data_IF_073201849959
#
_entry.id   IF_073201849959
#
_cell.length_a   1.000
_cell.length_b   1.000
_cell.length_c   1.000
_cell.angle_alpha   90.00
_cell.angle_beta   90.00
_cell.angle_gamma   90.00
#
_symmetry.space_group_name_H-M   'P 1'
#
loop_
_entity.id
_entity.type
_entity.pdbx_description
1 polymer ?
#
# COMPACT_ATOMS: atom_id res chain seq x y z
N UNK A 1 24.38 -43.50 -4.85
CA UNK A 1 25.15 -42.60 -4.68
C UNK A 1 25.16 -41.51 -4.44
N UNK A 2 25.28 -41.14 -3.20
CA UNK A 2 25.54 -40.89 -1.88
C UNK A 2 24.64 -40.10 -0.95
N UNK A 3 24.10 -40.25 -0.10
CA UNK A 3 23.45 -39.47 1.13
C UNK A 3 24.20 -39.75 2.50
N UNK A 4 25.89 -40.53 2.14
CA UNK A 4 26.32 -40.82 3.86
C UNK A 4 27.18 -39.56 3.63
N UNK A 5 27.88 -38.37 3.17
CA UNK A 5 28.72 -37.45 3.64
C UNK A 5 28.45 -36.44 4.74
N UNK A 6 26.88 -36.29 4.62
CA UNK A 6 26.19 -35.10 5.63
C UNK A 6 26.15 -35.60 7.20
N UNK A 7 26.74 -36.78 7.33
CA UNK A 7 26.60 -36.83 8.91
C UNK A 7 27.48 -36.88 9.76
N UNK A 8 29.13 -36.59 9.37
CA UNK A 8 29.92 -36.88 9.91
C UNK A 8 31.01 -35.01 10.28
N UNK A 9 30.04 -33.75 9.82
CA UNK A 9 30.35 -32.73 10.64
C UNK A 9 29.61 -32.35 11.78
N UNK A 10 29.45 -32.89 12.37
CA UNK A 10 28.43 -32.50 13.19
C UNK A 10 28.85 -32.49 15.21
N UNK A 11 29.62 -32.86 15.05
CA UNK A 11 30.49 -32.97 16.81
C UNK A 11 31.49 -32.15 17.23
N UNK A 12 32.00 -31.29 16.08
CA UNK A 12 33.15 -30.65 16.60
C UNK A 12 32.50 -29.01 16.40
N UNK A 13 32.73 -28.01 17.35
CA UNK A 13 32.76 -26.36 17.86
C UNK A 13 31.25 -26.07 18.11
N UNK A 14 30.77 -25.50 19.37
CA UNK A 14 29.42 -24.93 19.99
C UNK A 14 29.79 -23.84 19.31
N UNK A 15 31.05 -23.37 19.13
CA UNK A 15 30.99 -21.89 18.51
C UNK A 15 30.93 -21.69 16.97
N UNK A 16 31.15 -22.39 16.45
CA UNK A 16 30.90 -21.85 14.88
C UNK A 16 29.44 -22.01 14.11
N UNK A 17 28.52 -22.50 15.10
CA UNK A 17 26.60 -22.46 14.74
C UNK A 17 25.93 -21.44 14.97
N UNK A 18 26.82 -20.42 15.27
CA UNK A 18 25.99 -18.96 15.52
C UNK A 18 26.39 -18.08 14.16
N UNK A 19 28.30 -18.22 13.80
CA UNK A 19 28.31 -17.91 12.83
C UNK A 19 27.63 -18.30 11.17
N UNK A 20 27.55 -19.22 11.10
CA UNK A 20 26.71 -19.83 10.12
C UNK A 20 24.77 -19.26 9.84
N UNK A 21 24.35 -19.16 11.08
CA UNK A 21 22.97 -18.63 10.75
C UNK A 21 22.58 -17.24 10.25
N UNK A 22 24.33 -16.11 10.79
CA UNK A 22 24.12 -14.80 10.45
C UNK A 22 24.50 -14.98 8.65
N UNK A 23 25.87 -15.34 8.54
CA UNK A 23 25.75 -15.97 7.16
C UNK A 23 24.89 -15.81 6.27
N UNK A 24 23.71 -17.27 6.41
CA UNK A 24 22.61 -17.34 6.03
C UNK A 24 21.24 -16.47 5.53
N UNK A 25 20.92 -15.62 6.67
CA UNK A 25 20.65 -14.49 6.63
C UNK A 25 20.90 -13.47 6.01
N UNK A 26 22.59 -13.67 5.43
CA UNK A 26 22.71 -12.10 4.93
C UNK A 26 23.21 -12.47 3.62
N UNK A 27 23.15 -13.89 3.26
CA UNK A 27 23.22 -14.81 1.89
C UNK A 27 21.94 -14.83 1.46
N UNK A 28 21.29 -14.23 1.44
CA UNK A 28 20.09 -13.97 0.35
C UNK A 28 19.81 -13.22 -0.41
N UNK A 29 20.85 -12.79 -1.30
CA UNK A 29 21.11 -12.04 -2.30
C UNK A 29 19.63 -11.94 -3.21
N UNK A 30 18.67 -10.95 -3.29
CA UNK A 30 17.51 -10.51 -4.29
C UNK A 30 17.96 -8.40 -3.37
N UNK A 31 19.17 -7.84 -3.97
CA UNK A 31 19.00 -6.04 -3.97
C UNK A 31 20.33 -6.04 -4.16
N UNK A 32 20.63 -5.91 -5.49
CA UNK A 32 21.59 -5.28 -6.24
C UNK A 32 20.92 -4.20 -6.44
N UNK A 33 21.19 -3.14 -5.42
CA UNK A 33 20.85 -1.27 -5.94
C UNK A 33 22.64 -0.89 -5.68
N UNK A 34 22.75 -0.38 -6.73
CA UNK A 34 24.21 0.25 -7.16
C UNK A 34 24.48 1.38 -5.91
N UNK A 35 25.76 0.19 -5.16
CA UNK A 35 25.92 0.86 -4.23
C UNK A 35 27.17 1.32 -4.48
N UNK A 36 27.56 2.47 -4.27
CA UNK A 36 28.89 3.60 -4.47
C UNK A 36 29.81 2.71 -3.39
N UNK A 37 31.05 1.97 -3.77
CA UNK A 37 32.00 1.95 -3.15
C UNK A 37 32.61 3.06 -2.53
N UNK A 38 32.35 3.48 -1.43
CA UNK A 38 32.40 4.44 -0.46
C UNK A 38 32.40 4.19 0.93
N UNK A 39 33.40 4.16 1.71
CA UNK A 39 33.53 3.89 3.22
C UNK A 39 32.74 3.53 3.87
N UNK A 40 33.19 2.33 4.67
CA UNK A 40 32.59 1.53 5.80
C UNK A 40 31.96 3.02 6.51
N UNK A 41 30.36 2.75 7.31
CA UNK A 41 29.83 4.49 7.86
C UNK A 41 28.89 3.71 9.03
N UNK A 42 30.05 3.11 9.87
CA UNK A 42 29.61 2.33 11.00
C UNK A 42 29.18 3.53 12.07
N UNK A 43 28.25 3.98 12.64
CA UNK A 43 28.11 5.15 13.44
C UNK A 43 27.78 4.30 15.13
N UNK A 44 28.45 4.54 15.72
CA UNK A 44 28.38 3.69 17.18
C UNK A 44 28.30 5.04 18.38
N UNK A 45 27.47 5.72 18.73
CA UNK A 45 26.35 5.86 19.76
C UNK A 45 26.24 5.66 21.29
N UNK A 46 26.38 6.67 22.67
CA UNK A 46 26.05 6.41 23.88
C UNK A 46 25.17 7.38 24.10
N UNK A 47 24.04 6.78 24.99
CA UNK A 47 23.19 7.27 25.74
C UNK A 47 24.03 8.01 27.16
N UNK A 48 23.83 8.89 27.25
CA UNK A 48 24.18 10.13 28.53
C UNK A 48 23.13 11.22 28.75
N UNK A 49 22.05 10.28 29.19
CA UNK A 49 20.62 11.81 28.82
C UNK A 49 20.76 12.56 27.47
N UNK A 50 21.59 12.39 27.05
CA UNK A 50 21.44 12.68 25.25
C UNK A 50 22.04 11.80 24.93
N UNK A 51 22.22 11.54 23.05
CA UNK A 51 22.70 10.72 21.82
C UNK A 51 24.29 11.61 21.70
N UNK A 52 25.09 10.93 22.10
CA UNK A 52 26.60 11.27 21.63
C UNK A 52 27.74 10.21 21.27
N UNK A 53 27.68 10.98 19.67
CA UNK A 53 28.40 10.12 19.03
C UNK A 53 30.27 9.42 19.70
N UNK A 54 30.27 8.40 19.76
CA UNK A 54 31.43 7.28 19.98
C UNK A 54 32.72 7.14 18.84
N UNK A 55 32.14 7.80 17.73
CA UNK A 55 32.93 7.45 17.09
C UNK A 55 32.67 6.00 16.11
N UNK A 56 33.46 5.83 14.64
CA UNK A 56 33.35 4.68 14.01
C UNK A 56 34.06 3.29 14.47
N UNK A 57 34.44 2.78 15.60
CA UNK A 57 34.98 2.27 16.23
C UNK A 57 34.19 1.15 17.39
N UNK A 58 33.88 0.00 17.37
CA UNK A 58 33.10 -0.58 18.62
C UNK A 58 33.51 0.01 20.04
N UNK A 59 32.90 0.17 20.35
CA UNK A 59 33.17 0.25 21.96
C UNK A 59 33.34 -0.58 22.89
N UNK A 60 34.71 -0.44 24.08
CA UNK A 60 35.13 -1.55 24.87
C UNK A 60 34.10 -2.37 25.31
N UNK A 61 33.03 -1.80 26.24
CA UNK A 61 32.12 -1.66 27.08
C UNK A 61 30.54 -1.44 26.30
N UNK A 62 29.84 -2.41 25.98
CA UNK A 62 28.38 -2.31 25.80
C UNK A 62 27.54 -1.98 27.00
N UNK A 63 27.59 -0.45 27.36
CA UNK A 63 26.64 -0.14 28.40
C UNK A 63 26.00 1.27 27.36
N UNK A 64 24.75 1.40 27.29
CA UNK A 64 24.33 2.22 27.23
C UNK A 64 24.63 2.60 25.79
N UNK A 65 24.86 1.62 24.82
CA UNK A 65 25.14 2.08 23.60
C UNK A 65 24.02 1.52 22.14
N UNK A 66 24.21 2.49 21.67
CA UNK A 66 23.41 2.80 20.11
C UNK A 66 24.14 2.27 18.86
N UNK A 67 24.23 1.16 18.42
CA UNK A 67 24.99 0.94 16.72
C UNK A 67 23.87 0.87 15.90
N UNK A 68 24.39 1.81 14.83
CA UNK A 68 23.92 2.03 13.45
C UNK A 68 24.76 0.94 11.63
N UNK A 69 24.28 -0.03 11.73
CA UNK A 69 25.23 -1.09 10.93
C UNK A 69 24.27 -1.28 9.96
N UNK A 70 25.33 -1.24 9.01
CA UNK A 70 24.56 -1.55 7.82
C UNK A 70 24.87 -3.43 7.43
N UNK A 71 23.85 -4.06 6.95
CA UNK A 71 23.92 -5.38 7.40
C UNK A 71 25.08 -6.41 6.93
N UNK A 72 26.12 -5.75 5.98
CA UNK A 72 27.64 -6.21 5.59
C UNK A 72 28.28 -6.24 6.85
N UNK A 73 28.24 -4.37 7.41
CA UNK A 73 29.82 -4.33 8.48
C UNK A 73 29.29 -4.93 9.46
N UNK A 74 27.94 -5.37 10.10
CA UNK A 74 27.16 -6.60 11.21
C UNK A 74 27.92 -7.91 10.80
N UNK A 75 28.76 -8.36 9.90
CA UNK A 75 29.14 -9.42 9.76
C UNK A 75 30.50 -9.33 10.18
N UNK A 76 31.33 -8.18 10.17
CA UNK A 76 33.04 -8.31 9.66
C UNK A 76 32.78 -7.69 11.95
N UNK A 77 31.97 -7.31 12.54
CA UNK A 77 32.23 -7.14 13.63
C UNK A 77 32.06 -8.06 14.90
N UNK A 78 32.61 -8.39 15.85
CA UNK A 78 32.23 -8.93 16.72
C UNK A 78 31.13 -8.14 17.79
N UNK A 79 29.99 -8.74 17.64
CA UNK A 79 28.77 -8.23 18.20
C UNK A 79 28.63 -8.43 19.77
N UNK A 80 28.48 -8.17 20.89
CA UNK A 80 28.18 -8.96 22.47
C UNK A 80 26.68 -9.97 21.57
N UNK A 81 26.92 -11.03 22.59
CA UNK A 81 26.60 -12.05 22.11
C UNK A 81 24.19 -11.82 22.40
N UNK A 82 24.26 -10.84 23.45
CA UNK A 82 23.18 -10.39 24.39
C UNK A 82 22.39 -9.94 22.64
N UNK A 83 23.42 -8.83 21.85
CA UNK A 83 22.66 -8.36 20.85
C UNK A 83 22.45 -8.82 19.16
N UNK A 84 23.33 -10.24 19.17
CA UNK A 84 23.28 -11.32 18.29
C UNK A 84 22.27 -11.88 18.13
N UNK A 85 20.77 -11.94 17.82
CA UNK A 85 19.62 -12.52 18.31
C UNK A 85 19.96 -14.11 17.50
N UNK A 86 19.06 -14.72 18.28
CA UNK A 86 19.26 -16.27 18.17
C UNK A 86 18.57 -16.79 16.85
N UNK A 87 18.07 -16.15 16.43
CA UNK A 87 17.32 -16.26 15.53
C UNK A 87 17.23 -14.81 14.67
N UNK A 88 17.24 -14.40 14.17
CA UNK A 88 16.85 -13.25 13.18
C UNK A 88 15.46 -13.17 12.68
N UNK A 89 14.45 -12.53 12.97
CA UNK A 89 13.20 -12.01 12.07
C UNK A 89 13.52 -12.16 10.33
N UNK A 90 12.82 -13.58 10.13
CA UNK A 90 12.51 -13.23 8.42
C UNK A 90 12.76 -12.14 8.05
N UNK A 91 13.07 -11.87 6.55
CA UNK A 91 13.01 -10.63 6.31
C UNK A 91 11.45 -10.24 5.73
N UNK A 92 10.87 -9.22 6.11
CA UNK A 92 9.43 -8.92 5.72
C UNK A 92 9.13 -9.18 4.14
N UNK A 93 8.33 -9.68 3.85
CA UNK A 93 8.09 -9.75 2.60
C UNK A 93 7.02 -8.55 2.09
N UNK A 94 6.43 -8.72 1.02
CA UNK A 94 5.77 -7.39 0.20
C UNK A 94 4.00 -7.53 1.19
N UNK A 95 3.67 -8.42 2.19
CA UNK A 95 2.85 -8.92 2.39
C UNK A 95 2.67 -8.42 4.38
N UNK A 96 3.98 -8.38 4.58
CA UNK A 96 4.24 -8.19 6.05
C UNK A 96 5.09 -6.90 5.98
N UNK A 97 5.03 -6.30 6.78
CA UNK A 97 5.36 -4.86 7.01
C UNK A 97 6.15 -4.81 8.23
N UNK A 98 5.83 -5.99 8.95
CA UNK A 98 6.97 -5.53 10.56
C UNK A 98 6.80 -6.89 10.92
N UNK A 99 7.65 -7.41 11.62
CA UNK A 99 7.65 -8.28 13.36
C UNK A 99 8.60 -8.19 13.90
N UNK A 100 7.87 -8.51 15.46
CA UNK A 100 8.36 -8.63 16.50
C UNK A 100 8.48 -10.20 17.25
N UNK A 101 9.96 -10.46 17.79
CA UNK A 101 10.19 -11.61 18.44
C UNK A 101 10.34 -11.19 19.68
N UNK A 102 10.09 -11.29 21.07
CA UNK A 102 10.26 -11.42 22.12
C UNK A 102 11.10 -12.88 22.88
N UNK A 103 12.20 -12.33 23.52
CA UNK A 103 12.94 -13.54 23.73
C UNK A 103 13.35 -13.40 25.18
N UNK A 104 12.95 -13.38 26.57
CA UNK A 104 13.13 -13.47 28.03
C UNK A 104 13.68 -11.64 27.42
N UNK A 105 14.52 -11.33 27.83
CA UNK A 105 14.81 -9.82 27.94
C UNK A 105 15.58 -9.30 26.97
N UNK A 106 15.37 -9.80 25.40
CA UNK A 106 16.06 -9.27 24.38
C UNK A 106 14.19 -9.21 23.56
N UNK A 107 14.49 -8.06 22.50
CA UNK A 107 13.68 -8.22 21.76
C UNK A 107 14.45 -7.59 20.21
N UNK A 108 13.55 -7.95 19.01
CA UNK A 108 14.36 -8.17 17.97
C UNK A 108 12.99 -8.21 17.13
N UNK A 109 13.24 -6.96 16.23
CA UNK A 109 11.69 -6.60 15.58
C UNK A 109 12.47 -5.93 13.76
N UNK A 110 12.13 -6.26 12.71
CA UNK A 110 11.83 -5.87 11.33
C UNK A 110 10.34 -5.13 11.00
N UNK A 111 11.20 -3.84 10.17
CA UNK A 111 10.39 -2.99 9.57
C UNK A 111 10.71 -2.73 8.17
N UNK A 112 9.50 -2.66 7.29
CA UNK A 112 9.63 -2.47 5.99
C UNK A 112 8.54 -1.38 5.56
N UNK A 113 8.88 -0.47 5.42
CA UNK A 113 7.65 0.51 4.60
C UNK A 113 7.97 0.34 3.34
N UNK A 114 6.78 0.68 2.47
CA UNK A 114 7.45 0.27 1.19
C UNK A 114 7.46 1.69 0.45
N UNK A 115 8.03 1.91 -0.58
CA UNK A 115 8.65 3.22 -1.52
C UNK A 115 7.08 3.73 -1.73
N UNK A 116 6.79 5.45 -1.65
CA UNK A 116 5.62 6.19 -2.01
C UNK A 116 6.13 6.76 -2.97
N UNK A 117 5.27 7.97 -3.39
CA UNK A 117 5.57 8.91 -4.69
C UNK A 117 6.73 9.70 -4.32
N UNK A 118 6.69 10.24 -3.04
CA UNK A 118 8.25 10.98 -2.99
C UNK A 118 8.85 10.44 -1.70
N UNK A 119 8.60 9.08 -1.33
CA UNK A 119 9.80 8.30 -0.21
C UNK A 119 10.25 7.10 -0.65
N UNK A 120 11.51 6.88 -0.54
CA UNK A 120 12.43 5.40 -0.46
C UNK A 120 11.21 4.94 0.48
N UNK A 121 11.57 3.30 -0.29
CA UNK A 121 11.59 2.18 0.22
C UNK A 121 12.27 2.48 2.00
N UNK A 122 11.64 2.09 3.33
CA UNK A 122 12.22 1.97 4.32
C UNK A 122 12.60 0.85 4.59
N UNK A 123 13.46 0.35 4.95
CA UNK A 123 13.80 -1.43 6.11
C UNK A 123 14.87 -1.12 6.63
N UNK A 124 14.89 -1.56 7.88
CA UNK A 124 15.69 -1.67 8.74
C UNK A 124 14.94 -2.87 9.80
N UNK A 125 16.64 -3.12 10.73
CA UNK A 125 15.91 -4.34 11.15
C UNK A 125 16.51 -4.00 12.74
N UNK A 126 15.59 -4.09 13.95
CA UNK A 126 16.79 -3.64 14.83
C UNK A 126 16.50 -5.35 16.32
N UNK A 127 17.85 -5.56 17.06
CA UNK A 127 18.04 -5.66 18.00
C UNK A 127 18.51 -5.03 19.54
N UNK A 128 17.53 -5.65 20.62
CA UNK A 128 17.47 -4.52 21.79
C UNK A 128 17.67 -5.77 22.74
N UNK A 129 18.17 -5.31 23.79
CA UNK A 129 19.22 -5.73 25.01
C UNK A 129 19.04 -4.91 26.05
N UNK A 130 18.21 -4.96 26.80
CA UNK A 130 17.86 -3.94 27.97
C UNK A 130 18.33 -2.48 27.65
N UNK A 131 19.93 -2.35 27.83
CA UNK A 131 20.06 -0.43 28.32
C UNK A 131 20.89 -0.56 26.86
N UNK A 132 21.26 -1.56 25.39
CA UNK A 132 21.78 -1.18 24.02
C UNK A 132 20.70 -1.35 23.13
N UNK A 133 20.93 -0.56 21.92
CA UNK A 133 19.96 -1.01 20.92
C UNK A 133 21.16 -1.07 19.51
N UNK A 134 21.01 -2.60 18.85
CA UNK A 134 21.82 -2.56 17.59
C UNK A 134 20.24 -2.04 16.48
N UNK A 135 21.08 -1.35 15.87
CA UNK A 135 20.04 -1.44 14.04
C UNK A 135 20.60 -1.40 13.05
N UNK A 136 19.97 -2.17 11.71
CA UNK A 136 20.61 -2.37 10.67
C UNK A 136 19.55 -1.91 9.48
N UNK A 137 20.51 -1.38 9.20
CA UNK A 137 20.39 -0.05 8.15
C UNK A 137 20.99 0.25 6.55
N UNK A 138 20.28 -0.56 5.62
CA UNK A 138 21.01 -0.46 4.45
C UNK A 138 20.49 0.45 3.36
N UNK A 139 19.68 1.57 4.33
CA UNK A 139 18.62 2.38 3.42
C UNK A 139 19.19 4.06 4.04
N UNK A 140 19.94 3.50 4.95
CA UNK A 140 20.41 5.07 5.40
C UNK A 140 18.93 6.16 6.37
N UNK A 141 17.77 5.20 6.26
CA UNK A 141 16.77 6.03 7.02
C UNK A 141 17.09 6.49 8.59
N UNK A 142 17.50 5.48 9.53
CA UNK A 142 18.29 5.46 10.70
C UNK A 142 19.06 6.68 10.39
N UNK A 143 20.20 6.48 10.09
CA UNK A 143 21.73 7.82 10.10
C UNK A 143 20.76 9.36 10.19
N UNK A 144 19.79 9.10 8.52
CA UNK A 144 19.22 10.39 8.14
C UNK A 144 18.16 10.75 9.53
N UNK A 145 17.46 10.00 10.41
CA UNK A 145 16.86 10.58 11.87
C UNK A 145 17.54 11.11 12.74
N UNK A 146 18.74 9.86 12.68
CA UNK A 146 20.04 10.20 13.50
C UNK A 146 20.69 12.12 13.81
N UNK A 147 20.43 12.63 12.12
CA UNK A 147 21.28 13.72 11.88
C UNK A 147 20.06 14.44 12.14
N UNK A 148 18.57 14.51 12.40
CA UNK A 148 17.79 15.46 12.55
C UNK A 148 18.04 15.51 13.87
N UNK A 149 17.69 14.59 14.63
CA UNK A 149 17.52 14.45 16.02
C UNK A 149 18.81 15.12 16.49
N UNK A 150 19.79 15.29 16.12
CA UNK A 150 21.19 15.59 16.62
C UNK A 150 21.31 17.25 17.04
N UNK A 151 20.71 17.90 16.02
CA UNK A 151 20.42 19.24 15.50
C UNK A 151 19.12 19.34 16.47
N UNK A 152 18.45 18.53 16.92
CA UNK A 152 17.21 19.53 17.96
C UNK A 152 17.52 19.21 19.76
N UNK A 153 18.74 18.48 19.91
CA UNK A 153 19.44 18.02 21.14
C UNK A 153 18.35 17.50 22.10
N UNK A 154 17.46 16.36 21.34
CA UNK A 154 16.74 15.55 22.51
C UNK A 154 16.98 14.71 24.06
N UNK A 155 16.19 15.18 24.80
CA UNK A 155 16.87 14.57 25.79
C UNK A 155 15.88 12.68 25.87
N UNK A 156 16.91 11.93 25.81
CA UNK A 156 16.88 10.47 26.42
C UNK A 156 16.77 10.12 27.47
N UNK A 157 15.75 10.55 28.35
CA UNK A 157 16.09 9.91 29.61
C UNK A 157 15.80 8.14 29.83
N UNK A 158 15.21 7.33 29.01
CA UNK A 158 15.54 6.10 28.81
C UNK A 158 16.18 5.18 27.80
N UNK A 159 16.97 6.33 27.55
CA UNK A 159 17.83 5.55 27.19
C UNK A 159 17.71 4.92 25.18
N UNK A 160 17.95 3.75 25.30
CA UNK A 160 17.61 3.03 23.94
C UNK A 160 15.89 3.11 23.93
N UNK A 161 15.27 2.76 24.91
CA UNK A 161 13.86 2.76 24.79
C UNK A 161 13.04 4.05 24.15
N UNK A 162 13.42 5.46 24.29
CA UNK A 162 13.13 6.44 24.45
C UNK A 162 13.70 6.76 22.92
N UNK A 163 14.97 6.33 22.41
CA UNK A 163 15.22 6.64 21.10
C UNK A 163 14.02 5.43 20.27
N UNK A 164 14.02 4.41 20.34
CA UNK A 164 13.47 3.47 19.50
C UNK A 164 11.77 4.17 19.42
N UNK A 165 11.11 4.65 20.34
CA UNK A 165 9.93 5.01 20.31
C UNK A 165 9.82 6.22 19.71
N UNK A 166 11.15 7.01 19.35
CA UNK A 166 10.92 8.03 18.36
C UNK A 166 11.30 7.97 17.21
N UNK A 167 12.13 6.84 16.73
CA UNK A 167 12.08 6.62 15.48
C UNK A 167 10.94 6.02 14.84
N UNK A 168 10.36 5.15 15.15
CA UNK A 168 8.85 4.81 15.03
C UNK A 168 7.97 6.22 14.92
N UNK A 169 7.79 6.57 15.60
CA UNK A 169 7.26 8.36 15.63
C UNK A 169 7.46 9.07 14.29
N UNK A 170 9.02 8.81 14.24
CA UNK A 170 9.93 10.06 13.17
C UNK A 170 9.07 8.58 11.62
N UNK A 171 9.17 7.80 11.60
CA UNK A 171 8.69 6.31 10.58
C UNK A 171 7.60 6.72 10.07
N UNK A 172 6.25 6.96 10.51
CA UNK A 172 5.04 7.48 10.36
C UNK A 172 4.71 8.75 10.17
N UNK A 173 5.69 9.67 10.48
CA UNK A 173 5.42 11.36 11.09
C UNK A 173 5.00 11.95 9.36
N UNK A 174 5.27 11.73 8.46
CA UNK A 174 4.80 12.14 6.70
C UNK A 174 3.76 11.88 6.39
N UNK A 175 3.03 10.77 7.19
CA UNK A 175 2.30 9.84 6.53
C UNK A 175 0.64 10.62 6.11
N UNK A 176 0.41 11.34 7.04
CA UNK A 176 -0.65 12.34 6.64
C UNK A 176 -0.88 12.94 5.73
N UNK A 177 0.43 13.80 5.07
CA UNK A 177 0.54 14.43 3.51
C UNK A 177 0.64 13.32 2.49
N UNK A 178 0.88 12.31 2.60
CA UNK A 178 0.50 10.98 1.99
C UNK A 178 -0.85 10.64 1.29
N UNK A 179 -1.32 10.52 2.66
CA UNK A 179 -2.93 10.15 2.51
C UNK A 179 -3.74 10.98 2.55
N UNK A 180 -3.53 12.63 2.38
CA UNK A 180 -4.08 14.02 1.59
C UNK A 180 -3.79 13.60 0.04
N UNK A 181 -2.33 13.42 -0.31
CA UNK A 181 -2.03 13.00 -1.78
C UNK A 181 -3.24 11.73 -2.05
N UNK A 182 -3.28 10.97 -1.57
CA UNK A 182 -4.56 9.98 -2.01
C UNK A 182 -5.71 10.61 -2.23
N UNK A 183 -6.56 10.84 -1.49
CA UNK A 183 -7.44 11.69 -1.27
C UNK A 183 -7.88 13.03 -2.47
N UNK A 184 -6.87 13.86 -2.66
CA UNK A 184 -7.17 14.36 -4.22
C UNK A 184 -6.85 13.51 -5.50
N UNK A 185 -5.88 12.76 -5.12
CA UNK A 185 -6.09 11.51 -6.29
C UNK A 185 -7.76 11.33 -6.73
N UNK A 186 -8.56 10.54 -5.79
CA UNK A 186 -9.64 10.48 -5.67
C UNK A 186 -10.53 11.38 -6.23
N UNK A 187 -10.76 12.79 -5.04
CA UNK A 187 -11.29 13.97 -5.72
C UNK A 187 -11.44 13.99 -7.34
N UNK A 188 -9.92 13.99 -8.03
CA UNK A 188 -9.86 14.04 -9.20
C UNK A 188 -10.45 13.02 -10.05
N UNK A 189 -10.06 11.42 -9.93
CA UNK A 189 -11.75 10.49 -9.95
C UNK A 189 -12.79 10.77 -10.17
N UNK A 190 -13.10 11.15 -9.28
CA UNK A 190 -14.73 11.50 -9.32
C UNK A 190 -15.24 13.12 -9.98
N UNK A 191 -14.76 13.92 -10.09
CA UNK A 191 -14.59 15.04 -10.85
C UNK A 191 -14.46 14.40 -12.36
N UNK A 192 -13.41 13.13 -12.83
CA UNK A 192 -13.36 12.59 -14.27
C UNK A 192 -14.86 12.19 -14.51
N UNK A 193 -15.39 10.91 -13.31
CA UNK A 193 -16.51 10.63 -13.47
C UNK A 193 -17.73 11.45 -14.10
N UNK A 194 -17.89 12.80 -13.12
CA UNK A 194 -18.60 13.54 -13.34
C UNK A 194 -18.99 14.18 -14.34
N UNK A 195 -17.69 14.45 -14.66
CA UNK A 195 -17.36 15.09 -16.38
C UNK A 195 -18.22 14.11 -17.48
N UNK A 196 -18.04 12.93 -17.26
CA UNK A 196 -18.22 12.39 -17.66
C UNK A 196 -16.90 11.72 -19.11
N UNK A 197 -15.94 11.48 -18.46
CA UNK A 197 -14.42 11.35 -18.52
C UNK A 197 -14.08 9.86 -18.08
N UNK A 198 -14.82 9.10 -18.59
CA UNK A 198 -14.71 7.27 -18.08
C UNK A 198 -13.50 6.92 -18.95
N UNK A 199 -12.71 7.24 -19.91
CA UNK A 199 -12.07 6.35 -20.63
C UNK A 199 -10.92 5.53 -19.91
N UNK A 200 -10.32 6.38 -19.00
CA UNK A 200 -9.02 5.59 -18.23
C UNK A 200 -9.51 5.88 -16.92
N UNK A 201 -10.53 5.73 -16.29
CA UNK A 201 -11.42 5.57 -14.66
C UNK A 201 -11.30 4.34 -14.47
N UNK A 202 -11.10 3.01 -14.58
CA UNK A 202 -11.11 1.94 -14.01
C UNK A 202 -9.64 1.46 -13.76
N UNK A 203 -8.52 2.08 -14.51
CA UNK A 203 -6.87 1.66 -14.69
C UNK A 203 -6.47 2.27 -13.72
N UNK A 204 -6.83 4.16 -13.32
CA UNK A 204 -6.41 4.87 -12.45
C UNK A 204 -6.94 4.20 -11.13
N UNK A 205 -8.88 3.98 -11.11
CA UNK A 205 -9.22 3.45 -9.92
C UNK A 205 -8.10 1.97 -9.39
N UNK A 206 -8.26 1.60 -10.01
CA UNK A 206 -7.48 0.15 -9.45
C UNK A 206 -6.29 0.50 -9.18
N UNK A 207 -5.09 1.56 -9.04
CA UNK A 207 -3.75 1.36 -8.55
C UNK A 207 -4.11 2.26 -7.65
N UNK A 208 -5.35 3.08 -7.15
CA UNK A 208 -5.25 3.91 -5.97
C UNK A 208 -6.12 2.90 -4.98
N UNK A 209 -7.08 1.82 -5.53
CA UNK A 209 -7.57 1.10 -4.25
C UNK A 209 -6.08 -0.05 -3.92
N UNK A 210 -5.50 -0.51 -5.09
CA UNK A 210 -3.88 -1.31 -4.73
C UNK A 210 -3.29 -0.07 -3.42
N UNK A 211 -3.20 0.82 -3.75
CA UNK A 211 -2.41 1.49 -2.67
C UNK A 211 -3.07 1.73 -1.45
N UNK A 212 -4.68 2.13 -1.55
CA UNK A 212 -5.32 1.89 -0.02
C UNK A 212 -4.89 0.82 0.47
N UNK A 213 -5.33 -0.30 0.11
CA UNK A 213 -5.30 -1.42 0.60
C UNK A 213 -4.25 -1.79 1.20
N UNK A 214 -2.94 -1.52 0.51
CA UNK A 214 -1.50 -1.77 0.75
C UNK A 214 -1.18 -0.82 2.50
N UNK A 215 -1.76 -0.18 2.17
CA UNK A 215 -1.56 1.25 3.29
C UNK A 215 -1.98 0.58 4.78
N UNK A 216 -3.72 0.57 4.34
CA UNK A 216 -4.73 -0.14 5.55
C UNK A 216 -3.92 -1.27 6.33
N UNK A 217 -3.71 -2.47 5.63
CA UNK A 217 -2.74 -3.09 5.84
C UNK A 217 -1.12 -3.05 6.80
N UNK A 218 -0.53 -1.89 6.16
CA UNK A 218 0.82 -1.59 7.23
C UNK A 218 0.35 -1.10 8.26
N UNK A 219 -0.83 -0.44 8.60
CA UNK A 219 -1.12 0.70 9.47
C UNK A 219 -1.73 -0.51 10.27
N UNK A 220 -2.43 -1.33 10.16
CA UNK A 220 -3.20 -2.18 11.15
C UNK A 220 -1.61 -3.13 11.50
N UNK A 221 -1.02 -3.55 10.85
CA UNK A 221 0.68 -4.38 11.51
C UNK A 221 1.38 -3.41 12.34
N UNK A 222 1.27 -2.03 12.32
CA UNK A 222 1.92 -1.13 12.87
C UNK A 222 1.58 -0.72 14.10
N UNK A 223 0.16 -1.36 14.30
CA UNK A 223 -0.73 -1.23 15.20
C UNK A 223 -0.24 -2.19 16.02
N UNK A 224 -0.52 -3.43 15.53
CA UNK A 224 -0.24 -4.87 16.15
C UNK A 224 0.75 -4.57 16.74
N UNK A 225 1.93 -4.14 15.83
CA UNK A 225 3.56 -3.81 16.42
C UNK A 225 3.50 -3.31 17.71
N UNK A 226 2.72 -1.57 17.94
CA UNK A 226 2.75 -0.96 18.74
C UNK A 226 2.43 -1.91 19.76
N UNK A 227 1.02 -2.69 19.74
CA UNK A 227 0.77 -2.99 20.98
C UNK A 227 1.33 -4.08 22.02
N UNK A 228 2.12 -4.84 20.84
CA UNK A 228 3.09 -6.43 21.25
C UNK A 228 4.03 -5.39 21.96
N UNK A 229 4.54 -4.81 21.62
CA UNK A 229 5.81 -3.35 22.32
C UNK A 229 5.04 -3.16 23.59
N UNK A 230 3.78 -2.94 23.93
CA UNK A 230 3.59 -2.26 24.76
C UNK A 230 2.93 -3.50 26.08
N UNK A 231 2.31 -3.89 25.39
CA UNK A 231 2.46 -5.67 26.50
C UNK A 231 2.87 -6.39 26.57
N UNK A 232 4.31 -7.09 25.93
CA UNK A 232 5.36 -7.62 26.23
C UNK A 232 6.31 -6.77 26.74
N UNK A 233 6.71 -5.98 26.64
CA UNK A 233 7.85 -4.49 27.30
C UNK A 233 7.29 -3.84 28.17
N UNK A 234 6.05 -3.87 28.58
CA UNK A 234 5.68 -2.96 29.77
C UNK A 234 6.35 -3.01 30.63
N UNK A 235 7.63 -3.89 31.67
CA UNK A 235 8.58 -4.17 32.50
C UNK A 235 9.94 -3.07 32.60
N UNK A 236 9.94 -2.96 30.61
CA UNK A 236 11.45 -2.65 30.65
C UNK A 236 10.98 -1.32 29.58
N UNK A 237 10.37 -0.82 29.70
CA UNK A 237 10.08 0.68 29.29
C UNK A 237 9.30 1.49 30.55
N UNK A 238 10.55 2.74 30.65
CA UNK A 238 9.78 3.83 31.42
C UNK A 238 8.61 4.45 31.20
N UNK A 239 8.01 4.90 32.07
CA UNK A 239 6.84 5.97 31.87
C UNK A 239 6.97 6.89 30.59
N UNK A 240 7.87 7.40 30.39
CA UNK A 240 8.30 8.38 29.02
C UNK A 240 8.01 7.66 27.87
N UNK A 241 8.76 6.45 27.73
CA UNK A 241 9.13 5.93 26.48
C UNK A 241 7.33 4.85 26.05
N UNK A 242 6.35 4.44 27.08
CA UNK A 242 5.79 4.08 27.50
C UNK A 242 4.73 4.71 26.63
N UNK A 243 4.53 6.29 27.03
CA UNK A 243 4.02 7.60 26.67
C UNK A 243 3.84 7.38 24.86
N UNK A 244 5.38 7.57 24.52
CA UNK A 244 5.93 7.43 23.43
C UNK A 244 5.13 6.51 22.36
N UNK A 245 5.33 5.35 23.04
CA UNK A 245 4.74 4.12 22.32
C UNK A 245 3.49 4.48 21.92
N UNK A 246 2.68 4.91 23.30
CA UNK A 246 1.30 4.91 23.19
C UNK A 246 0.85 5.91 22.64
N UNK A 247 1.91 7.10 21.97
CA UNK A 247 1.46 8.45 20.76
C UNK A 247 1.41 7.36 19.43
N UNK A 248 2.77 6.43 19.08
CA UNK A 248 2.77 6.16 17.82
C UNK A 248 1.25 4.66 17.72
N UNK A 249 1.00 4.07 18.57
CA UNK A 249 -0.07 3.53 18.15
C UNK A 249 -1.13 4.14 17.76
N UNK A 250 -1.94 5.42 18.93
CA UNK A 250 -2.89 6.17 18.42
C UNK A 250 -2.65 7.24 17.39
N UNK A 251 -1.47 6.65 16.61
CA UNK A 251 -1.22 7.65 15.43
C UNK A 251 -1.36 6.42 14.59
N UNK A 252 -0.72 5.79 14.46
CA UNK A 252 -0.97 4.80 13.56
C UNK A 252 -2.42 3.96 13.31
N UNK A 253 -3.11 4.01 14.41
CA UNK A 253 -4.77 3.56 14.49
C UNK A 253 -5.84 4.93 13.54
N UNK A 254 -5.01 6.11 14.01
CA UNK A 254 -5.38 7.20 13.34
C UNK A 254 -5.32 7.24 11.76
N UNK A 255 -4.41 7.08 11.18
CA UNK A 255 -4.16 6.68 9.84
C UNK A 255 -4.47 5.36 9.34
N UNK A 256 -4.83 4.47 9.95
CA UNK A 256 -5.73 3.39 9.55
C UNK A 256 -6.97 3.75 9.35
N UNK A 257 -7.83 4.26 10.03
CA UNK A 257 -9.26 4.77 10.02
C UNK A 257 -9.39 5.98 8.58
N UNK A 258 -8.35 6.34 9.01
CA UNK A 258 -8.16 7.46 7.64
C UNK A 258 -8.14 6.61 6.27
N UNK A 259 -7.08 5.77 6.21
CA UNK A 259 -7.14 5.19 5.32
C UNK A 259 -8.59 4.14 4.84
N UNK A 260 -9.35 3.64 6.16
CA UNK A 260 -10.39 3.20 5.68
C UNK A 260 -11.68 3.80 5.01
N UNK A 261 -11.66 4.98 5.18
CA UNK A 261 -12.38 6.34 4.71
C UNK A 261 -12.25 6.28 3.90
N UNK A 262 -10.93 6.42 3.09
CA UNK A 262 -10.73 6.78 1.56
C UNK A 262 -10.77 5.44 0.92
N UNK A 263 -10.86 4.50 1.29
CA UNK A 263 -11.68 2.76 0.58
C UNK A 263 -12.92 3.01 0.77
N UNK A 264 -13.77 3.63 1.49
CA UNK A 264 -15.47 3.57 1.51
C UNK A 264 -15.51 4.72 0.38
N UNK A 265 -15.08 5.80 -0.01
CA UNK A 265 -14.80 6.92 -0.99
C UNK A 265 -14.39 6.20 -1.76
N UNK A 266 -13.74 5.59 -1.95
CA UNK A 266 -13.35 5.09 -3.66
C UNK A 266 -14.24 3.69 -4.08
N UNK A 267 -15.50 3.22 -3.15
CA UNK A 267 -16.18 2.08 -3.52
C UNK A 267 -17.42 3.08 -3.75
N UNK A 268 -17.68 4.15 -2.99
CA UNK A 268 -18.69 5.15 -3.68
C UNK A 268 -18.34 5.74 -5.03
N UNK A 269 -17.37 5.97 -5.33
CA UNK A 269 -16.78 6.33 -6.78
C UNK A 269 -16.88 5.67 -7.99
N UNK A 270 -16.95 4.28 -6.99
CA UNK A 270 -16.91 2.84 -8.08
C UNK A 270 -18.48 2.96 -8.68
N UNK A 271 -19.53 3.39 -7.84
CA UNK A 271 -20.50 3.27 -7.73
C UNK A 271 -21.69 4.40 -8.97
N UNK A 272 -21.20 5.17 -8.36
CA UNK A 272 -21.43 6.94 -9.46
C UNK A 272 -20.93 6.26 -10.68
N UNK A 273 -19.47 5.91 -10.47
CA UNK A 273 -19.31 5.38 -12.14
C UNK A 273 -19.82 4.60 -13.14
N UNK A 274 -20.06 3.71 -12.04
CA UNK A 274 -21.94 2.64 -12.48
C UNK A 274 -23.24 3.31 -12.82
N UNK A 275 -23.29 4.17 -12.44
CA UNK A 275 -24.55 5.28 -12.37
C UNK A 275 -24.79 5.51 -13.58
N UNK A 276 -23.33 6.37 -14.11
CA UNK A 276 -23.03 7.29 -15.11
C UNK A 276 -22.77 5.78 -16.24
N UNK A 277 -22.84 5.08 -16.32
CA UNK A 277 -22.38 3.97 -17.35
C UNK A 277 -23.79 3.55 -17.59
N UNK A 278 -24.82 3.32 -16.75
CA UNK A 278 -25.79 2.67 -17.12
C UNK A 278 -26.83 3.49 -17.46
N UNK A 279 -26.80 4.87 -17.10
CA UNK A 279 -27.50 6.25 -17.60
C UNK A 279 -27.03 6.09 -19.17
N UNK A 280 -25.73 6.21 -19.58
CA UNK A 280 -25.50 6.06 -21.22
C UNK A 280 -26.28 4.85 -21.69
N UNK A 281 -26.11 3.67 -21.31
CA UNK A 281 -26.53 2.30 -21.82
C UNK A 281 -27.88 2.72 -22.04
N UNK A 282 -28.83 3.18 -21.19
CA UNK A 282 -30.33 3.43 -21.02
C UNK A 282 -30.28 4.37 -22.16
N UNK A 283 -29.72 5.55 -22.51
CA UNK A 283 -29.89 6.25 -23.50
C UNK A 283 -29.12 6.09 -25.30
N UNK A 284 -28.60 4.83 -24.97
CA UNK A 284 -28.29 4.20 -26.29
C UNK A 284 -29.98 2.97 -26.76
N UNK A 285 -30.33 2.88 -25.36
CA UNK A 285 -30.97 1.45 -25.92
C UNK A 285 -32.41 2.07 -26.10
N UNK A 286 -32.79 3.39 -25.61
CA UNK A 286 -33.94 3.95 -25.95
C UNK A 286 -33.45 4.72 -27.28
N UNK A 287 -33.10 5.24 -27.87
CA UNK A 287 -32.72 5.44 -29.09
C UNK A 287 -33.25 4.42 -30.09
N UNK A 288 -32.25 3.08 -29.73
CA UNK A 288 -32.36 1.73 -30.82
C UNK A 288 -33.83 1.41 -30.61
N UNK A 289 -34.38 1.56 -29.57
CA UNK A 289 -35.89 1.09 -29.28
C UNK A 289 -36.90 2.06 -30.82
N UNK A 290 -36.39 3.48 -30.60
CA UNK A 290 -36.97 4.82 -30.87
C UNK A 290 -36.76 3.96 -32.85
N UNK A 291 -35.65 4.04 -32.68
CA UNK A 291 -35.45 3.69 -34.81
C UNK A 291 -36.14 2.50 -34.81
N UNK A 292 -35.85 1.12 -34.10
CA UNK A 292 -36.58 0.34 -34.72
C UNK A 292 -38.31 0.23 -34.78
N UNK A 293 -38.63 0.68 -33.31
CA UNK A 293 -40.25 0.86 -33.64
C UNK A 293 -40.62 1.87 -34.40
N UNK A 294 -40.31 2.79 -34.95
CA UNK A 294 -40.08 3.82 -36.39
C UNK A 294 -40.60 3.03 -37.82
N UNK A 295 -39.28 2.12 -37.93
CA UNK A 295 -39.06 1.36 -38.55
C UNK A 295 -39.47 -0.08 -39.36
N UNK A 296 -40.28 -0.98 -37.88
CA UNK A 296 -40.46 -1.90 -38.01
C UNK A 296 -41.79 -1.72 -39.01
N UNK A 297 -42.74 -0.82 -38.63
CA UNK A 297 -44.15 -0.81 -39.36
C UNK A 297 -43.86 -0.54 -41.04
N UNK A 298 -43.26 0.39 -41.11
CA UNK A 298 -42.81 0.64 -42.87
C UNK A 298 -42.32 0.05 -43.07
N UNK A 299 -41.05 -0.99 -42.72
CA UNK A 299 -40.53 -2.00 -43.38
C UNK A 299 -42.38 -3.31 -43.86
N UNK A 300 -42.60 -3.20 -42.57
CA UNK A 300 -43.72 -4.31 -42.76
C UNK A 300 -44.68 -4.08 -44.27
N UNK A 301 -45.03 -2.89 -44.52
CA UNK A 301 -45.84 -2.27 -45.35
C UNK A 301 -44.49 -1.94 -46.84
N UNK A 302 -43.96 -1.69 -46.83
CA UNK A 302 -43.14 -2.00 -47.95
C UNK A 302 -42.84 -3.49 -48.63
N UNK A 303 -42.39 -4.18 -47.04
CA UNK A 303 -42.12 -5.58 -47.52
C UNK A 303 -43.45 -6.62 -48.15
N UNK A 304 -44.27 -6.07 -47.43
CA UNK A 304 -45.74 -5.98 -48.17
C UNK A 304 -46.52 -5.75 -49.06
N UNK A 305 -46.10 -4.75 -49.98
CA UNK A 305 -46.58 -4.15 -51.25
C UNK A 305 -44.98 -4.27 -52.05
N UNK A 306 -44.06 -5.28 -51.60
CA UNK A 306 -42.76 -5.15 -52.34
C UNK A 306 -43.04 -7.12 -53.07
N UNK A 307 -44.25 -7.16 -52.56
CA UNK A 307 -44.63 -8.99 -52.61
C UNK A 307 -45.08 -9.42 -54.18
N UNK A 308 -44.41 -9.76 -55.30
CA UNK A 308 -44.73 -10.25 -56.46
C UNK A 308 -46.06 -11.32 -56.73
N UNK A 309 -47.63 -10.56 -56.45
CA UNK A 309 -48.66 -11.41 -55.72
C UNK A 309 -49.13 -11.50 -57.26
N UNK A 310 -49.74 -11.88 -57.85
CA UNK A 310 -50.37 -11.56 -59.59
C UNK A 310 -51.71 -11.16 -58.86
N UNK A 311 -52.70 -11.05 -57.56
CA UNK A 311 -53.77 -10.77 -57.88
C UNK A 311 -53.95 -9.51 -56.56
N UNK A 312 -53.29 -8.32 -56.09
CA UNK A 312 -53.07 -7.35 -55.66
C UNK A 312 -54.32 -6.32 -56.11
N UNK A 313 -55.67 -6.43 -55.55
CA UNK A 313 -56.74 -5.47 -56.30
C UNK A 313 -56.11 -3.85 -55.59
N UNK A 314 -55.66 -3.29 -54.48
CA UNK A 314 -54.87 -2.42 -54.49
C UNK A 314 -54.08 -1.66 -55.36
N UNK A 315 -53.39 -2.30 -55.81
CA UNK A 315 -52.60 -2.06 -56.85
C UNK A 315 -52.77 -1.46 -58.01
N UNK A 316 -53.74 -1.39 -58.19
CA UNK A 316 -54.94 -1.56 -59.58
C UNK A 316 -55.72 -0.24 -59.08
N UNK A 317 -55.65 0.22 -57.89
CA UNK A 317 -55.99 1.74 -57.60
C UNK A 317 -55.62 3.09 -58.12
N UNK A 318 -56.00 3.70 -58.74
CA UNK A 318 -55.31 5.02 -58.84
C UNK A 318 -54.81 5.82 -57.70
N UNK A 319 -55.54 5.54 -56.54
CA UNK A 319 -55.04 6.28 -55.30
C UNK A 319 -53.95 5.85 -54.77
N UNK A 320 -53.71 4.62 -55.16
CA UNK A 320 -53.45 3.38 -53.88
C UNK A 320 -51.67 3.95 -53.50
N UNK A 321 -50.84 3.93 -54.01
CA UNK A 321 -49.87 4.75 -54.08
C UNK A 321 -49.96 5.97 -53.04
N UNK A 322 -50.37 6.73 -53.34
CA UNK A 322 -50.66 8.07 -52.48
C UNK A 322 -51.28 7.55 -51.22
N UNK A 323 -52.33 6.51 -51.28
CA UNK A 323 -52.55 6.09 -49.77
C UNK A 323 -51.83 5.50 -49.03
N UNK A 324 -50.94 4.64 -49.16
CA UNK A 324 -49.68 3.96 -48.55
C UNK A 324 -48.98 4.61 -48.14
N UNK A 325 -48.20 5.82 -48.97
CA UNK A 325 -47.40 6.81 -48.30
C UNK A 325 -48.24 8.16 -47.21
N UNK A 326 -49.25 8.26 -47.38
CA UNK A 326 -50.53 9.06 -46.45
C UNK A 326 -50.26 8.09 -45.18
N UNK A 327 -50.82 6.77 -45.73
CA UNK A 327 -50.57 6.10 -44.01
C UNK A 327 -49.18 5.65 -43.47
N UNK A 328 -48.42 5.73 -44.02
CA UNK A 328 -47.04 5.52 -43.28
C UNK A 328 -46.75 7.09 -42.86
N UNK A 329 -46.92 7.83 -43.64
CA UNK A 329 -46.72 9.28 -42.62
C UNK A 329 -47.32 9.74 -41.52
N UNK A 330 -48.65 9.37 -41.59
CA UNK A 330 -49.73 8.81 -40.54
C UNK A 330 -48.66 7.85 -39.32
N UNK A 331 -48.38 6.71 -39.78
CA UNK A 331 -47.77 5.64 -38.83
C UNK A 331 -46.77 6.69 -37.65
N UNK A 332 -45.64 7.23 -38.61
CA UNK A 332 -44.37 7.89 -38.00
C UNK A 332 -44.83 9.12 -37.02
N UNK A 333 -45.55 9.85 -37.68
CA UNK A 333 -46.27 10.89 -37.33
C UNK A 333 -47.18 10.52 -35.41
N UNK A 334 -47.54 9.91 -35.63
CA UNK A 334 -48.32 8.83 -34.37
C UNK A 334 -47.15 8.70 -33.50
N UNK A 335 -46.47 8.11 -34.14
CA UNK A 335 -45.46 6.96 -33.41
C UNK A 335 -44.71 8.21 -32.37
N UNK A 336 -44.07 9.38 -33.60
CA UNK A 336 -42.99 10.40 -32.67
C UNK A 336 -43.97 11.40 -31.69
N UNK A 337 -45.54 11.65 -32.31
CA UNK A 337 -46.36 12.19 -31.12
C UNK A 337 -46.36 11.80 -29.37
N UNK A 338 -46.12 10.16 -29.77
CA UNK A 338 -46.57 8.54 -28.52
C UNK A 338 -44.95 9.13 -28.19
N UNK A 339 -43.62 9.11 -28.67
CA UNK A 339 -42.14 9.38 -28.09
C UNK A 339 -42.45 10.19 -27.07
N UNK A 340 -42.96 11.48 -28.23
CA UNK A 340 -42.39 12.79 -27.61
C UNK A 340 -43.50 13.18 -26.01
N UNK A 341 -44.72 12.54 -26.22
CA UNK A 341 -45.74 12.03 -24.55
C UNK A 341 -45.10 11.52 -23.30
N UNK A 342 -44.33 10.69 -23.97
CA UNK A 342 -43.44 9.66 -22.74
C UNK A 342 -41.97 10.10 -22.57
N UNK A 343 -42.17 11.47 -23.36
CA UNK A 343 -40.61 11.94 -22.29
C UNK A 343 -39.71 11.29 -22.90
N UNK A 344 -40.04 10.59 -24.38
CA UNK A 344 -38.13 9.56 -24.31
C UNK A 344 -37.85 10.33 -25.59
N UNK A 345 -38.41 11.50 -26.41
CA UNK A 345 -37.26 12.65 -27.20
C UNK A 345 -37.34 13.53 -26.48
#
# INVERSE_FOLDING_TARGET
>A
MKADEVRLYALRGGLKKQSVCYTHFLSNKVFRGDHNEGSLNMQFYRFDGSLKSSGDTPPEKWENALAVLTSREAEEIPLPPELVPPEMPPMVNQTQFCVLKMQQKRMTGSIHIPARHQRRAIRFTFAWSGENLLLLDDGGFVSGFIERMTALVPKFADGANDFLAELLIDLIQGDPGYIQHLESRLDELEKSVLDGETSKFIRRMSVVRKELNRNNRMYAQLSEFAESLQEDASELFDISSSKRLSYFLRRAEHLRSETQMLREYATQICSEYQAQVDIVQNRVMKLLTIVTTIFMPLSLIAGWYGMNFSNMPELQWTYGYPAVIGAAVLIVAALIIWFRHRKWL
#
